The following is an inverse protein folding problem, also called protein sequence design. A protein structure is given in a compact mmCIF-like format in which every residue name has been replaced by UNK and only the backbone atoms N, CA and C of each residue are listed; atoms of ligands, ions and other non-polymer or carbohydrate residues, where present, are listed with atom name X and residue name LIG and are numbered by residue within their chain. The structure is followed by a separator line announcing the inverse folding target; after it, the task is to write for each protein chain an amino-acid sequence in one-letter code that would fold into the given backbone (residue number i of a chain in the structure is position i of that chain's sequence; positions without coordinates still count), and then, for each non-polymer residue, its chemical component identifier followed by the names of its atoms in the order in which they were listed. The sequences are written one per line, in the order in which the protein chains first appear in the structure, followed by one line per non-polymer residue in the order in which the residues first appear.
data_IF_872205735975
#
_entry.id   IF_872205735975
#
_cell.length_a   1.000
_cell.length_b   1.000
_cell.length_c   1.000
_cell.angle_alpha   90.00
_cell.angle_beta   90.00
_cell.angle_gamma   90.00
#
_symmetry.space_group_name_H-M   'P 1'
#
loop_
_entity.id
_entity.type
_entity.pdbx_description
1 polymer ?
#
# COMPACT_ATOMS: atom_id res chain seq x y z
N UNK A 1 -21.84 -2.52 -2.19
CA UNK A 1 -20.85 -2.34 -1.29
C UNK A 1 -19.59 -3.23 -1.10
N UNK A 2 -18.30 -2.45 -1.00
CA UNK A 2 -17.24 -3.27 -1.68
C UNK A 2 -16.75 -3.79 -0.60
N UNK A 3 -16.00 -5.14 0.01
CA UNK A 3 -15.84 -6.03 0.47
C UNK A 3 -15.03 -5.08 2.04
N UNK A 4 -13.83 -4.31 1.08
CA UNK A 4 -13.27 -3.67 2.45
C UNK A 4 -13.70 -2.50 2.63
N UNK A 5 -14.65 -1.78 1.81
CA UNK A 5 -15.63 -0.38 2.80
C UNK A 5 -16.30 -1.00 3.80
N UNK A 6 -17.12 -2.31 3.64
CA UNK A 6 -18.18 -2.63 5.02
C UNK A 6 -16.99 -3.42 5.72
N UNK A 7 -15.63 -3.71 5.46
CA UNK A 7 -14.95 -3.93 7.07
C UNK A 7 -14.64 -2.60 7.42
N UNK A 8 -13.99 -1.54 6.45
CA UNK A 8 -13.75 -0.22 7.26
C UNK A 8 -14.61 -0.29 8.17
N UNK A 9 -15.97 -0.19 7.88
CA UNK A 9 -16.92 0.82 8.20
C UNK A 9 -17.50 -0.33 9.60
N UNK A 10 -17.27 -1.70 9.47
CA UNK A 10 -17.34 -2.44 10.77
C UNK A 10 -16.60 -2.32 11.49
N UNK A 11 -15.51 -2.20 11.62
CA UNK A 11 -14.20 -1.37 12.48
C UNK A 11 -14.68 0.16 13.07
N UNK A 12 -14.94 0.48 12.16
CA UNK A 12 -14.94 2.09 12.94
C UNK A 12 -15.97 2.01 13.48
N UNK A 13 -17.45 1.27 13.41
CA UNK A 13 -18.66 1.18 14.66
C UNK A 13 -17.32 0.34 15.57
N UNK A 14 -17.23 -0.76 15.63
CA UNK A 14 -17.13 -1.55 16.69
C UNK A 14 -15.83 -0.93 17.55
N UNK A 15 -14.86 0.29 16.70
CA UNK A 15 -13.62 1.28 17.99
C UNK A 15 -14.95 2.33 18.18
N UNK A 16 -15.94 2.71 17.80
CA UNK A 16 -16.29 3.85 18.08
C UNK A 16 -15.96 5.23 17.51
N UNK A 17 -15.58 4.84 16.41
CA UNK A 17 -14.32 5.75 16.14
C UNK A 17 -15.19 7.27 15.48
N UNK A 18 -14.49 8.66 16.25
CA UNK A 18 -15.48 9.79 15.95
C UNK A 18 -14.87 10.58 14.46
N UNK A 19 -15.32 11.61 14.45
CA UNK A 19 -15.27 12.18 13.14
C UNK A 19 -14.09 12.66 12.78
N UNK A 20 -13.09 13.20 13.73
CA UNK A 20 -11.60 13.53 13.84
C UNK A 20 -10.71 12.83 14.34
N UNK A 21 -11.22 11.28 14.04
CA UNK A 21 -10.07 10.20 14.53
C UNK A 21 -9.48 10.01 13.45
N UNK A 22 -7.80 9.57 13.60
CA UNK A 22 -6.89 9.38 12.50
C UNK A 22 -7.32 7.80 12.34
N UNK A 23 -7.27 7.45 11.11
CA UNK A 23 -7.62 6.50 10.26
C UNK A 23 -6.40 6.03 9.32
N UNK A 24 -5.50 5.19 10.22
CA UNK A 24 -4.33 4.80 9.34
C UNK A 24 -5.08 3.32 8.96
N UNK A 25 -4.94 2.62 7.75
CA UNK A 25 -4.39 1.73 7.35
C UNK A 25 -3.02 1.06 6.96
N UNK A 26 -2.91 -0.16 7.69
CA UNK A 26 -0.88 -0.55 7.53
C UNK A 26 -0.87 -1.94 7.48
N UNK A 27 0.05 -2.32 6.37
CA UNK A 27 -0.06 -3.63 6.10
C UNK A 27 0.97 -3.81 4.83
N UNK A 28 0.95 -5.40 4.79
CA UNK A 28 1.16 -5.91 3.34
C UNK A 28 0.17 -6.07 2.56
N UNK A 29 -0.37 -5.70 1.16
CA UNK A 29 -0.97 -5.79 0.36
C UNK A 29 -1.07 -7.23 -0.44
N UNK A 30 0.32 -7.29 -0.65
CA UNK A 30 0.85 -8.53 -1.60
C UNK A 30 0.55 -8.45 -2.91
N UNK A 31 -0.08 -7.38 -3.19
CA UNK A 31 -0.06 -6.35 -4.63
C UNK A 31 0.92 -5.92 -5.27
N UNK A 32 0.73 -6.48 -6.65
CA UNK A 32 2.24 -5.78 -7.43
C UNK A 32 1.98 -4.45 -7.63
N UNK A 33 2.78 -3.45 -6.97
CA UNK A 33 2.61 -2.12 -7.01
C UNK A 33 3.49 -1.52 -8.19
N UNK A 34 4.14 -2.39 -8.14
CA UNK A 34 5.48 -1.83 -9.29
C UNK A 34 5.78 -2.69 -10.14
N UNK A 35 4.77 -3.40 -11.01
CA UNK A 35 5.06 -3.89 -12.56
C UNK A 35 4.90 -3.57 -13.44
N UNK A 36 6.08 -3.20 -13.79
CA UNK A 36 6.48 -1.93 -15.07
C UNK A 36 5.62 -2.21 -16.41
N UNK A 37 5.04 -3.64 -16.52
CA UNK A 37 4.74 -4.22 -17.67
C UNK A 37 3.04 -3.99 -17.71
N UNK A 38 2.76 -3.68 -16.51
CA UNK A 38 1.02 -4.15 -16.03
C UNK A 38 0.45 -4.74 -16.41
N UNK A 39 -0.54 -5.11 -16.09
CA UNK A 39 -1.71 -6.18 -16.30
C UNK A 39 -2.19 -6.18 -17.47
N UNK A 40 -2.94 -6.94 -18.38
CA UNK A 40 -3.33 -6.76 -19.61
C UNK A 40 -4.93 -6.28 -18.98
N UNK A 41 -5.66 -5.51 -19.79
CA UNK A 41 -7.25 -5.85 -19.85
C UNK A 41 -7.88 -6.29 -19.35
N UNK A 42 -7.57 -7.59 -20.26
CA UNK A 42 -8.23 -8.94 -20.54
C UNK A 42 -8.44 -9.47 -19.08
N UNK A 43 -7.93 -9.35 -17.71
CA UNK A 43 -8.48 -9.79 -16.79
C UNK A 43 -9.24 -9.03 -16.48
N UNK A 44 -9.54 -7.80 -16.29
CA UNK A 44 -10.22 -6.64 -15.76
C UNK A 44 -11.90 -7.10 -16.63
N UNK A 45 -11.64 -7.13 -17.80
CA UNK A 45 -13.30 -8.08 -18.50
C UNK A 45 -14.17 -8.70 -17.52
N UNK A 46 -13.32 -9.35 -16.50
CA UNK A 46 -13.71 -10.49 -15.64
C UNK A 46 -14.82 -9.65 -14.35
N UNK A 47 -14.00 -8.50 -14.25
CA UNK A 47 -14.33 -7.60 -13.14
C UNK A 47 -14.84 -5.85 -13.63
N UNK A 48 -16.28 -6.16 -14.07
CA UNK A 48 -16.98 -5.07 -14.57
C UNK A 48 -16.85 -3.51 -13.87
N UNK A 49 -17.08 -3.99 -12.50
CA UNK A 49 -17.12 -2.58 -11.72
C UNK A 49 -16.04 -2.31 -11.33
N UNK A 50 -14.74 -3.31 -11.53
CA UNK A 50 -13.16 -2.26 -11.41
C UNK A 50 -13.14 -1.70 -13.11
N UNK A 51 -13.09 -2.80 -14.07
CA UNK A 51 -13.18 -1.33 -15.40
C UNK A 51 -13.76 -0.64 -15.69
N UNK A 52 -15.09 -0.08 -15.06
CA UNK A 52 -15.42 1.15 -15.32
C UNK A 52 -14.99 1.45 -14.27
N UNK A 53 -14.58 1.68 -13.03
CA UNK A 53 -13.87 2.69 -12.59
C UNK A 53 -12.09 3.13 -12.68
N UNK A 54 -11.63 2.12 -13.20
CA UNK A 54 -9.94 2.38 -14.09
C UNK A 54 -10.06 3.05 -15.19
N UNK A 55 -11.56 3.31 -15.99
CA UNK A 55 -11.93 4.24 -17.09
C UNK A 55 -11.22 3.35 -18.48
N UNK A 56 -11.09 1.89 -18.33
CA UNK A 56 -10.59 0.89 -19.56
C UNK A 56 -9.41 1.31 -20.21
N UNK A 57 -8.20 1.37 -19.32
CA UNK A 57 -7.12 1.58 -19.51
C UNK A 57 -6.41 0.36 -20.23
N UNK A 58 -5.16 0.68 -21.36
CA UNK A 58 -4.78 -0.33 -21.94
C UNK A 58 -3.82 -1.72 -21.38
N UNK A 59 -3.15 -0.83 -20.30
CA UNK A 59 -2.59 -1.64 -19.10
C UNK A 59 -3.22 -1.53 -17.96
N UNK A 60 -3.07 -1.44 -16.43
CA UNK A 60 -3.72 -1.63 -15.01
C UNK A 60 -1.85 -2.08 -14.48
N UNK A 61 -2.31 -0.87 -13.16
CA UNK A 61 -1.20 -2.17 -11.99
C UNK A 61 -2.28 -2.61 -11.02
N UNK A 62 -2.18 -3.42 -10.63
CA UNK A 62 -2.77 -3.80 -9.13
C UNK A 62 -2.82 -3.02 -8.05
N UNK A 63 -1.72 -2.00 -8.29
CA UNK A 63 -1.64 -1.29 -6.74
C UNK A 63 -2.93 0.30 -7.55
N UNK A 64 -3.42 0.64 -8.79
CA UNK A 64 -3.54 1.45 -8.99
C UNK A 64 -5.62 0.95 -8.59
N UNK A 65 -5.85 -0.47 -8.97
CA UNK A 65 -7.10 -1.14 -8.81
C UNK A 65 -7.37 -0.64 -6.96
N UNK A 66 -6.39 -1.43 -6.62
CA UNK A 66 -6.89 -1.23 -4.88
C UNK A 66 -7.04 0.32 -4.36
N UNK A 67 -5.84 1.04 -5.19
CA UNK A 67 -6.48 2.30 -4.62
C UNK A 67 -7.72 2.71 -5.16
N UNK A 68 -8.34 3.10 -6.28
CA UNK A 68 -9.40 2.40 -6.63
C UNK A 68 -11.37 2.61 -5.55
N UNK A 69 -10.41 1.07 -5.18
CA UNK A 69 -10.86 0.44 -4.60
C UNK A 69 -11.35 1.15 -3.23
N UNK A 70 -10.26 1.54 -2.69
CA UNK A 70 -9.91 2.11 -1.15
C UNK A 70 -10.94 3.53 -1.17
N UNK A 71 -10.26 4.05 -2.45
CA UNK A 71 -11.40 5.74 -2.69
C UNK A 71 -12.56 5.66 -2.46
N UNK A 72 -13.52 4.36 -2.82
CA UNK A 72 -14.44 4.32 -2.72
C UNK A 72 -15.22 5.47 -3.99
N UNK A 73 -14.71 4.76 -4.60
CA UNK A 73 -15.15 6.44 -6.21
C UNK A 73 -14.52 7.56 -5.75
N UNK A 74 -13.36 7.74 -5.71
CA UNK A 74 -13.53 9.18 -5.54
C UNK A 74 -14.01 10.06 -3.95
N UNK A 75 -15.09 9.09 -3.29
CA UNK A 75 -15.74 9.73 -2.16
C UNK A 75 -14.89 9.87 -0.87
N UNK A 76 -14.18 9.11 -1.12
CA UNK A 76 -13.14 9.10 0.23
C UNK A 76 -11.60 9.45 0.06
N UNK A 77 -10.88 10.61 0.80
CA UNK A 77 -9.71 10.61 0.77
C UNK A 77 -8.91 9.14 0.87
N UNK A 78 -8.04 9.25 -0.01
CA UNK A 78 -7.12 7.80 0.49
C UNK A 78 -5.53 8.46 -0.20
N UNK A 79 -4.24 8.32 0.91
CA UNK A 79 -3.37 9.20 0.47
C UNK A 79 -2.32 8.00 1.12
N UNK A 80 -1.56 7.56 0.35
CA UNK A 80 -0.16 6.76 0.71
C UNK A 80 0.56 7.50 0.90
N UNK A 81 1.24 7.86 2.54
CA UNK A 81 2.38 8.37 3.17
C UNK A 81 3.26 7.92 3.03
N UNK A 82 3.96 6.54 2.15
CA UNK A 82 5.25 6.23 1.62
C UNK A 82 5.75 6.58 0.75
N UNK A 83 4.62 7.44 -0.34
CA UNK A 83 5.02 6.90 -1.78
C UNK A 83 6.06 8.07 -2.23
N UNK A 84 6.43 9.16 -1.29
CA UNK A 84 7.07 10.57 -1.92
C UNK A 84 8.18 10.32 -1.19
N UNK A 85 8.65 8.85 -0.40
CA UNK A 85 9.53 8.85 0.52
C UNK A 85 10.76 7.73 -0.39
N UNK A 86 10.73 7.70 -1.83
CA UNK A 86 11.79 7.49 -2.05
C UNK A 86 12.68 7.66 -2.98
N UNK A 87 14.11 7.78 -2.80
CA UNK A 87 15.57 7.98 -3.54
C UNK A 87 15.30 6.76 -4.93
N UNK A 88 15.03 7.54 -5.84
CA UNK A 88 15.60 7.11 -7.26
C UNK A 88 17.06 7.07 -7.17
N UNK A 89 17.73 5.84 -6.77
CA UNK A 89 19.14 5.68 -7.46
C UNK A 89 19.19 4.44 -7.89
N UNK A 90 19.82 5.30 -9.54
CA UNK A 90 20.86 3.60 -10.09
C UNK A 90 21.78 3.05 -9.40
N UNK A 91 21.71 2.26 -9.17
CA UNK A 91 22.78 1.33 -8.63
C UNK A 91 22.72 -0.21 -8.89
N UNK A 92 23.94 -0.67 -9.44
CA UNK A 92 23.82 -2.21 -9.73
C UNK A 92 22.96 -3.04 -8.74
N UNK A 93 21.79 -3.54 -8.77
CA UNK A 93 21.40 -4.30 -8.02
C UNK A 93 21.35 -5.62 -7.58
N UNK A 94 21.77 -6.41 -6.82
CA UNK A 94 22.34 -8.12 -6.45
C UNK A 94 21.26 -8.48 -5.43
N UNK A 95 20.20 -9.53 -5.37
CA UNK A 95 19.25 -9.94 -4.29
C UNK A 95 20.73 -10.23 -3.09
N UNK A 96 19.89 -9.79 -1.99
CA UNK A 96 20.69 -10.42 -0.62
C UNK A 96 20.28 -11.84 -0.32
N UNK A 97 19.04 -12.47 -1.13
CA UNK A 97 18.16 -13.26 -0.24
C UNK A 97 17.93 -14.32 -1.55
N UNK A 98 18.06 -15.42 -1.57
CA UNK A 98 17.73 -16.46 -3.09
C UNK A 98 16.67 -17.49 -2.99
N UNK A 99 17.29 -18.10 -1.07
CA UNK A 99 16.26 -19.28 -0.79
C UNK A 99 14.54 -19.01 -0.08
N UNK A 100 14.63 -17.92 -0.42
CA UNK A 100 13.41 -17.80 0.90
C UNK A 100 12.43 -17.21 -0.65
N UNK A 101 13.08 -16.01 -1.68
CA UNK A 101 12.06 -15.52 -2.59
C UNK A 101 12.52 -16.37 -4.10
N UNK A 102 11.06 -16.26 -4.32
CA UNK A 102 10.94 -17.22 -5.69
C UNK A 102 11.89 -16.18 -6.85
N UNK A 103 12.09 -17.36 -7.76
CA UNK A 103 14.06 -16.61 -8.77
C UNK A 103 12.56 -15.43 -9.74
N UNK A 104 11.25 -15.42 -9.67
CA UNK A 104 10.58 -14.66 -10.58
C UNK A 104 10.63 -13.59 -10.15
N UNK A 105 10.83 -13.17 -8.58
CA UNK A 105 10.46 -12.02 -7.54
C UNK A 105 11.73 -11.59 -6.91
N UNK A 106 12.99 -12.12 -7.47
CA UNK A 106 14.12 -11.35 -7.26
C UNK A 106 14.09 -10.36 -7.75
N UNK A 107 14.49 -9.26 -7.07
CA UNK A 107 15.31 -7.64 -7.41
C UNK A 107 13.82 -6.77 -8.59
N UNK A 108 12.73 -7.49 -7.89
CA UNK A 108 11.74 -6.92 -9.03
C UNK A 108 11.15 -5.92 -8.35
N UNK A 109 11.98 -5.04 -7.32
CA UNK A 109 10.92 -3.76 -6.58
C UNK A 109 9.89 -3.28 -6.51
N UNK A 110 9.14 -4.20 -5.60
CA UNK A 110 7.71 -4.04 -5.63
C UNK A 110 7.38 -3.53 -3.89
N UNK A 111 6.83 -2.42 -4.01
CA UNK A 111 6.26 -1.72 -2.43
C UNK A 111 5.46 -2.47 -2.04
N UNK A 112 5.15 -3.79 -1.61
CA UNK A 112 4.16 -4.07 -1.04
C UNK A 112 3.60 -3.52 0.39
N UNK A 113 4.41 -3.03 1.74
CA UNK A 113 4.13 -2.31 2.52
C UNK A 113 3.87 -1.05 2.05
N UNK A 114 2.77 -0.75 3.09
CA UNK A 114 1.70 0.75 2.64
C UNK A 114 1.52 0.83 4.45
N UNK A 115 1.36 2.53 3.88
CA UNK A 115 0.49 3.17 5.14
C UNK A 115 -0.19 4.07 4.08
N UNK A 116 -1.43 3.95 4.56
CA UNK A 116 -2.46 4.74 4.21
C UNK A 116 -3.02 5.64 5.36
N UNK A 117 -3.19 7.21 5.14
CA UNK A 117 -4.74 7.78 5.45
C UNK A 117 -6.10 7.98 5.09
N UNK A 118 -7.15 7.30 5.51
CA UNK A 118 -8.38 7.48 5.08
C UNK A 118 -9.16 8.15 5.92
N UNK A 119 -9.86 9.41 5.09
CA UNK A 119 -10.84 10.45 5.24
C UNK A 119 -11.90 9.86 4.67
N UNK A 120 -13.19 9.24 5.25
CA UNK A 120 -14.38 9.04 4.84
C UNK A 120 -14.93 10.13 4.46
N UNK A 121 -16.22 9.75 3.35
CA UNK A 121 -17.00 10.82 2.81
C UNK A 121 -17.29 11.75 3.67
N UNK A 122 -17.81 12.82 3.43
CA UNK A 122 -18.77 13.85 4.80
C UNK A 122 -17.74 14.23 5.97
N UNK A 123 -16.36 13.25 6.35
CA UNK A 123 -15.91 13.51 7.60
C UNK A 123 -14.60 15.65 6.76
N UNK A 124 -14.63 15.97 7.43
CA UNK A 124 -13.28 16.98 7.34
C UNK A 124 -12.40 16.52 8.72
N UNK A 125 -11.39 15.44 8.72
CA UNK A 125 -10.06 14.99 9.22
C UNK A 125 -9.10 16.58 8.64
N UNK A 126 -8.86 17.25 9.73
CA UNK A 126 -8.16 18.50 9.76
C UNK A 126 -7.11 18.40 10.28
N UNK A 127 -6.66 16.82 11.12
CA UNK A 127 -5.44 16.51 11.70
C UNK A 127 -4.39 16.15 10.02
N UNK A 128 -3.50 16.19 10.23
CA UNK A 128 -2.73 15.91 8.79
C UNK A 128 -1.10 14.67 9.52
N UNK A 129 -1.19 14.24 8.75
CA UNK A 129 -0.19 13.12 9.55
C UNK A 129 1.01 13.86 8.49
N UNK A 130 2.20 14.04 8.82
CA UNK A 130 3.58 14.06 8.59
C UNK A 130 4.57 12.62 8.50
N UNK A 131 4.68 11.68 7.68
CA UNK A 131 5.84 11.16 7.85
C UNK A 131 7.49 11.52 7.78
N UNK A 132 8.50 10.94 8.70
CA UNK A 132 9.60 11.20 9.25
C UNK A 132 10.23 10.00 9.12
N UNK A 133 11.67 9.99 8.77
CA UNK A 133 12.35 9.06 9.31
C UNK A 133 12.02 7.52 8.35
N UNK A 134 11.64 7.75 7.56
CA UNK A 134 11.13 6.09 6.76
C UNK A 134 12.58 5.36 6.55
N UNK A 135 12.75 3.91 7.37
CA UNK A 135 13.82 3.06 7.32
C UNK A 135 13.00 1.94 6.78
N UNK A 136 14.41 1.53 5.88
CA UNK A 136 13.72 -0.11 5.33
C UNK A 136 14.41 -1.06 6.36
N UNK A 137 13.91 -2.12 7.26
CA UNK A 137 14.45 -2.90 8.37
C UNK A 137 14.60 -4.48 7.81
N UNK A 138 15.95 -4.52 7.56
CA UNK A 138 16.11 -5.94 7.38
C UNK A 138 16.36 -6.56 8.17
N UNK A 139 15.88 -8.12 8.11
CA UNK A 139 16.01 -9.10 9.54
C UNK A 139 17.16 -10.29 9.13
N UNK A 140 18.15 -9.68 8.97
CA UNK A 140 19.34 -10.47 9.01
C UNK A 140 19.56 -11.70 9.80
N UNK A 141 19.95 -12.92 9.82
CA UNK A 141 20.16 -13.74 10.65
C UNK A 141 21.51 -14.38 9.85
N UNK A 142 22.31 -15.62 11.26
CA UNK A 142 23.69 -16.16 10.79
C UNK A 142 23.47 -17.90 11.37
N UNK A 143 24.14 -17.83 10.68
CA UNK A 143 23.96 -19.96 10.89
C UNK A 143 22.82 -20.51 10.06
N UNK A 144 22.11 -19.82 9.53
CA UNK A 144 20.89 -20.30 8.54
C UNK A 144 20.86 -20.47 7.13
N UNK A 145 20.17 -21.86 6.63
CA UNK A 145 20.99 -21.77 4.74
C UNK A 145 20.01 -20.01 4.19
N UNK A 146 19.36 -19.68 4.77
CA UNK A 146 18.38 -18.36 3.93
C UNK A 146 19.12 -16.95 4.95
N UNK A 147 19.45 -16.22 4.35
CA UNK A 147 20.24 -14.62 5.24
C UNK A 147 19.08 -13.51 5.86
N UNK A 148 17.97 -13.78 5.23
CA UNK A 148 17.03 -13.21 6.32
C UNK A 148 16.04 -13.95 6.72
N UNK A 149 14.82 -13.57 7.62
CA UNK A 149 13.71 -14.13 8.34
C UNK A 149 12.66 -14.03 7.25
N UNK A 150 12.61 -13.11 6.42
CA UNK A 150 11.25 -12.74 5.82
C UNK A 150 11.86 -12.53 4.09
N UNK A 151 11.07 -13.20 3.25
CA UNK A 151 11.04 -12.72 1.99
C UNK A 151 10.63 -10.90 1.34
N UNK A 152 10.49 -10.73 2.57
CA UNK A 152 9.72 -9.06 2.66
C UNK A 152 11.05 -8.32 3.61
N UNK A 153 11.32 -7.01 3.47
CA UNK A 153 11.76 -5.99 4.50
C UNK A 153 10.66 -5.48 5.03
N UNK A 154 10.99 -4.96 6.39
CA UNK A 154 9.72 -4.26 6.74
C UNK A 154 10.16 -3.11 6.60
N UNK A 155 9.25 -1.46 6.78
CA UNK A 155 9.44 -0.52 7.03
C UNK A 155 8.83 0.42 8.42
N UNK A 156 9.78 0.59 8.77
CA UNK A 156 9.76 1.82 10.06
C UNK A 156 9.59 3.15 9.70
N UNK A 157 8.80 4.14 10.34
CA UNK A 157 8.65 5.45 10.21
C UNK A 157 8.44 6.27 11.48
N UNK A 158 8.70 7.44 11.33
CA UNK A 158 7.86 8.12 12.61
C UNK A 158 6.78 8.89 11.99
N UNK A 159 5.58 9.16 13.22
CA UNK A 159 4.19 9.63 12.64
C UNK A 159 4.00 10.86 13.21
N UNK A 160 4.21 12.02 12.75
CA UNK A 160 3.92 13.44 13.30
C UNK A 160 2.91 13.54 12.69
N UNK A 161 1.94 13.95 14.30
CA UNK A 161 0.33 14.49 13.96
C UNK A 161 0.34 15.59 14.13
N UNK A 162 -0.50 16.36 12.72
CA UNK A 162 -0.51 18.10 13.70
C UNK A 162 -1.84 17.82 13.29
N UNK A 163 -2.56 17.88 14.58
CA UNK A 163 -4.02 18.56 14.39
C UNK A 163 -4.12 20.60 14.43
N UNK A 164 -4.81 20.79 14.01
CA UNK A 164 -5.92 21.76 13.07
C UNK A 164 -6.05 22.62 14.46
N UNK A 165 -5.42 23.95 14.30
CA UNK A 165 -5.90 24.89 15.49
C UNK A 165 -7.50 24.79 15.41
#
# INVERSE_FOLDING_TARGET
MYCVKKFVNQILQEQQAMPNDLILLVGDYNIDSRYEQGYSVEVLKQFPTLLQQLGNPQKYQEYDALIQIMKNNGKDKFVNLLYDQEEKGECQRSPMEIQLTDKADLLTGQCLDYIFQLTPENESNQNTIEIKQVNVEKFFVEGQKFTQLSDHYGVSCNILIKQAK
#
